data_IF_331196249837
#
_entry.id   IF_331196249837
#
_cell.length_a   1.000
_cell.length_b   1.000
_cell.length_c   1.000
_cell.angle_alpha   90.00
_cell.angle_beta   90.00
_cell.angle_gamma   90.00
#
_symmetry.space_group_name_H-M   'P 1'
#
loop_
_entity.id
_entity.type
_entity.pdbx_description
1 polymer ?
#
# COMPACT_ATOMS: atom_id res chain seq x y z
N UNK A 1 -9.30 -47.77 28.10
CA UNK A 1 -9.38 -46.89 27.42
C UNK A 1 -8.21 -46.05 27.72
N UNK A 2 -7.53 -46.34 26.51
CA UNK A 2 -5.87 -45.67 26.47
C UNK A 2 -5.97 -44.28 25.93
N UNK A 3 -5.07 -43.62 26.57
CA UNK A 3 -5.00 -42.17 26.18
C UNK A 3 -4.02 -42.48 24.74
N UNK A 4 -4.61 -41.59 23.74
CA UNK A 4 -3.27 -40.81 22.90
C UNK A 4 -2.17 -40.33 22.85
N UNK A 5 -1.05 -40.84 22.97
CA UNK A 5 0.37 -40.50 22.81
C UNK A 5 0.59 -39.19 21.94
N UNK A 6 0.41 -38.40 22.26
CA UNK A 6 0.62 -37.09 21.32
C UNK A 6 2.18 -36.57 21.10
N UNK A 7 2.74 -37.60 20.02
CA UNK A 7 4.15 -38.22 19.78
C UNK A 7 4.72 -36.15 19.60
N UNK A 8 5.34 -35.65 19.91
CA UNK A 8 6.20 -34.22 20.21
C UNK A 8 7.63 -33.82 18.83
N UNK A 9 7.15 -33.39 18.02
CA UNK A 9 8.10 -32.65 17.18
C UNK A 9 9.57 -32.40 18.07
N UNK A 10 10.52 -33.72 17.81
CA UNK A 10 12.24 -33.06 17.96
C UNK A 10 12.86 -32.38 16.99
N UNK A 11 12.92 -30.69 17.56
CA UNK A 11 13.71 -30.01 16.66
C UNK A 11 15.04 -30.27 17.50
N UNK A 12 16.14 -29.33 16.17
CA UNK A 12 17.38 -28.94 17.06
C UNK A 12 17.20 -27.74 17.76
N UNK A 13 16.40 -26.92 17.77
CA UNK A 13 16.52 -26.04 18.37
C UNK A 13 15.39 -26.04 19.88
N UNK A 14 16.42 -25.89 21.16
CA UNK A 14 15.68 -26.30 22.12
C UNK A 14 14.63 -25.93 22.71
N UNK A 15 13.82 -24.65 21.90
CA UNK A 15 12.82 -23.82 22.22
C UNK A 15 11.77 -24.19 21.54
N UNK A 16 11.69 -24.90 20.35
CA UNK A 16 11.03 -25.64 19.30
C UNK A 16 10.61 -27.01 20.56
N UNK A 17 11.11 -27.43 20.57
CA UNK A 17 11.47 -29.24 21.28
C UNK A 17 10.50 -28.53 23.26
N UNK A 18 10.63 -27.28 23.62
CA UNK A 18 9.97 -27.19 24.64
C UNK A 18 8.71 -26.38 24.14
N UNK A 19 7.81 -26.46 23.02
CA UNK A 19 7.08 -25.85 22.78
C UNK A 19 5.58 -27.47 22.47
N UNK A 20 6.75 -27.94 22.89
CA UNK A 20 5.77 -28.97 22.95
C UNK A 20 4.89 -29.48 21.85
N UNK A 21 5.25 -29.02 20.86
CA UNK A 21 4.41 -29.19 19.01
C UNK A 21 4.10 -30.95 19.13
N UNK A 22 2.57 -31.06 18.51
CA UNK A 22 2.52 -31.80 17.80
C UNK A 22 3.22 -32.37 16.87
N UNK A 23 3.75 -33.45 16.41
CA UNK A 23 4.89 -34.50 15.46
C UNK A 23 3.50 -34.50 13.84
N UNK A 24 2.63 -34.56 14.18
CA UNK A 24 1.72 -34.86 13.51
C UNK A 24 0.92 -33.40 13.85
N UNK A 25 0.83 -31.97 12.29
CA UNK A 25 -0.21 -31.19 12.55
C UNK A 25 -1.68 -32.04 12.31
N UNK A 26 -2.66 -30.98 12.96
CA UNK A 26 -3.97 -31.26 11.60
C UNK A 26 -4.00 -30.78 10.30
N UNK A 27 -4.72 -31.06 9.21
CA UNK A 27 -4.77 -30.66 8.01
C UNK A 27 -5.06 -29.27 8.15
N UNK A 28 -4.21 -28.72 7.22
CA UNK A 28 -4.43 -27.23 7.32
C UNK A 28 -6.05 -27.23 6.79
N UNK A 29 -6.49 -26.28 8.08
CA UNK A 29 -7.67 -25.73 7.16
C UNK A 29 -7.39 -24.35 7.21
N UNK A 30 -7.84 -23.76 6.05
CA UNK A 30 -8.05 -22.62 5.49
C UNK A 30 -8.84 -21.45 6.30
N UNK A 31 -8.36 -20.54 7.02
CA UNK A 31 -8.73 -19.72 8.02
C UNK A 31 -10.73 -18.83 7.43
N UNK A 32 -11.34 -19.19 8.38
CA UNK A 32 -12.17 -18.87 7.86
C UNK A 32 -12.48 -17.01 7.07
N UNK A 33 -13.43 -16.86 6.27
CA UNK A 33 -12.96 -15.93 5.78
C UNK A 33 -13.91 -14.80 6.97
N UNK A 34 -13.06 -13.42 7.03
CA UNK A 34 -13.36 -12.48 8.17
C UNK A 34 -12.71 -13.07 9.58
N UNK A 35 -11.84 -13.71 9.60
CA UNK A 35 -11.33 -13.90 10.91
C UNK A 35 -10.47 -13.23 10.87
N UNK A 36 -9.56 -12.10 9.86
CA UNK A 36 -8.76 -10.93 10.18
C UNK A 36 -9.68 -9.93 10.16
N UNK A 37 -9.61 -8.60 10.18
CA UNK A 37 -10.33 -7.36 10.33
C UNK A 37 -10.26 -6.76 8.80
N UNK A 38 -11.13 -6.12 8.41
CA UNK A 38 -11.17 -5.63 7.05
C UNK A 38 -9.61 -5.20 6.68
N UNK A 39 -9.25 -4.83 5.68
CA UNK A 39 -7.94 -3.84 5.63
C UNK A 39 -8.05 -2.59 5.01
N UNK A 40 -7.84 -1.63 4.82
CA UNK A 40 -7.72 -0.26 4.25
C UNK A 40 -6.45 -0.02 3.56
N UNK A 41 -6.59 0.23 2.77
CA UNK A 41 -5.36 1.39 2.01
C UNK A 41 -5.15 2.79 2.58
N UNK A 42 -4.04 3.52 2.34
CA UNK A 42 -3.86 4.46 3.32
C UNK A 42 -3.18 5.19 2.46
N UNK A 43 -3.47 6.60 2.33
CA UNK A 43 -3.24 7.35 1.53
C UNK A 43 -2.78 8.61 2.10
N UNK A 44 -1.26 9.36 2.28
CA UNK A 44 -1.01 10.69 2.77
C UNK A 44 -0.29 11.48 1.88
N UNK A 45 -0.44 12.95 2.66
CA UNK A 45 -0.28 14.20 1.68
C UNK A 45 0.20 14.96 2.82
N UNK A 46 1.71 15.58 2.59
CA UNK A 46 2.49 16.13 3.05
C UNK A 46 2.07 17.46 3.10
N UNK A 47 1.60 18.27 2.02
CA UNK A 47 1.67 19.50 1.78
C UNK A 47 0.07 19.63 0.55
N UNK A 48 -0.20 21.10 0.84
CA UNK A 48 -1.07 21.57 0.09
C UNK A 48 -0.72 21.50 -1.47
N UNK A 49 -1.52 21.12 -2.12
CA UNK A 49 -0.80 20.93 -3.67
C UNK A 49 -0.44 20.07 -4.21
N UNK A 50 -0.24 18.93 -3.38
CA UNK A 50 1.00 17.49 -4.02
C UNK A 50 -0.10 16.38 -3.88
N UNK A 51 0.34 15.50 -4.94
CA UNK A 51 -1.17 14.42 -4.77
C UNK A 51 -0.47 13.67 -3.45
N UNK A 52 -1.60 12.93 -3.34
CA UNK A 52 -1.67 11.76 -1.85
C UNK A 52 -1.15 10.77 -2.39
N UNK A 53 0.15 9.71 -1.48
CA UNK A 53 0.46 8.98 -1.69
C UNK A 53 -0.06 7.93 -1.25
N UNK A 54 -0.18 6.74 -1.52
CA UNK A 54 -0.39 5.45 -1.12
C UNK A 54 1.02 5.03 -0.24
N UNK A 55 0.34 5.02 1.18
CA UNK A 55 1.88 4.71 1.80
C UNK A 55 1.97 3.41 2.49
N UNK A 56 0.51 2.82 2.60
CA UNK A 56 -0.13 1.19 2.91
C UNK A 56 -0.68 1.05 3.37
N UNK A 57 -1.38 -0.47 4.02
CA UNK A 57 -2.93 -0.77 4.27
C UNK A 57 -2.52 -0.89 5.80
N UNK A 58 -3.39 -0.88 6.48
CA UNK A 58 -4.04 -0.79 7.91
C UNK A 58 -5.42 -1.64 8.28
N UNK A 59 -5.92 -2.57 8.96
CA UNK A 59 -5.94 -3.67 9.31
C UNK A 59 -7.49 -2.72 10.14
N UNK A 60 -8.57 -2.93 10.06
CA UNK A 60 -9.30 -2.13 11.51
C UNK A 60 -10.66 -2.92 11.10
N UNK A 61 -11.60 -2.55 11.83
CA UNK A 61 -12.81 -2.52 12.23
C UNK A 61 -13.50 -1.86 11.47
N UNK A 62 -13.59 -0.63 11.11
CA UNK A 62 -14.30 0.74 11.25
C UNK A 62 -13.68 1.88 10.32
N UNK A 63 -13.82 2.42 9.22
CA UNK A 63 -12.99 3.40 8.94
C UNK A 63 -12.60 4.60 9.96
N UNK A 64 -13.11 5.00 11.00
CA UNK A 64 -13.12 5.84 11.70
C UNK A 64 -12.07 5.18 12.62
N UNK A 65 -11.52 3.93 13.06
CA UNK A 65 -10.56 3.38 13.64
C UNK A 65 -9.23 3.15 12.51
N UNK A 66 -9.76 2.86 11.30
CA UNK A 66 -8.62 2.90 10.33
C UNK A 66 -8.10 4.23 10.18
N UNK A 67 -9.00 5.75 10.08
CA UNK A 67 -8.07 6.67 10.49
C UNK A 67 -7.04 6.59 11.51
N UNK A 68 -7.40 6.69 12.83
CA UNK A 68 -6.91 6.61 13.79
C UNK A 68 -5.50 6.18 13.98
N UNK A 69 -5.50 4.23 13.40
CA UNK A 69 -4.15 3.51 13.11
C UNK A 69 -3.59 3.91 12.10
N UNK A 70 -3.60 4.31 10.97
CA UNK A 70 -3.04 4.96 9.80
C UNK A 70 -2.55 6.14 10.51
N UNK A 71 -2.54 6.99 11.23
CA UNK A 71 -2.53 8.21 11.91
C UNK A 71 -1.04 8.33 12.63
N UNK A 72 -1.41 7.09 13.24
CA UNK A 72 -0.28 6.64 14.54
C UNK A 72 0.68 5.86 14.13
N UNK A 73 0.50 5.23 12.67
CA UNK A 73 1.60 4.03 12.05
C UNK A 73 2.31 5.13 11.25
N UNK A 74 1.76 6.54 10.02
CA UNK A 74 2.25 7.07 9.39
C UNK A 74 2.36 8.27 9.51
N UNK A 75 1.80 9.55 10.35
CA UNK A 75 1.94 10.86 10.71
C UNK A 75 2.52 11.06 11.66
N UNK A 76 3.33 9.79 12.49
CA UNK A 76 3.91 10.54 13.63
C UNK A 76 4.77 11.31 14.06
N UNK A 77 5.70 11.66 12.63
CA UNK A 77 6.59 12.67 13.08
C UNK A 77 7.00 13.61 11.83
N UNK A 78 6.03 13.91 10.93
CA UNK A 78 5.80 14.59 9.90
C UNK A 78 4.69 15.46 9.81
N UNK A 79 4.50 16.58 9.43
CA UNK A 79 3.75 17.46 8.77
C UNK A 79 2.79 16.82 7.77
N UNK A 80 1.65 16.34 7.90
CA UNK A 80 0.69 16.37 7.49
C UNK A 80 -0.61 16.66 7.38
N UNK A 81 -0.89 17.15 6.12
CA UNK A 81 -1.58 18.07 5.51
C UNK A 81 -3.07 17.32 5.08
N UNK A 82 -2.90 15.71 4.96
CA UNK A 82 -4.28 15.53 4.62
C UNK A 82 -3.95 13.95 4.19
N UNK A 83 -4.77 13.01 4.99
CA UNK A 83 -4.90 11.94 5.60
C UNK A 83 -6.12 11.05 4.73
N UNK A 84 -6.38 10.04 4.01
CA UNK A 84 -7.90 9.31 3.67
C UNK A 84 -7.37 7.56 3.57
N UNK A 85 -8.40 7.66 3.81
CA UNK A 85 -8.79 5.56 4.11
C UNK A 85 -9.83 5.16 3.28
N UNK A 86 -9.34 4.22 2.68
CA UNK A 86 -10.40 3.64 1.89
C UNK A 86 -10.53 1.72 1.83
N UNK A 87 -11.50 1.30 2.19
CA UNK A 87 -11.46 -0.18 1.98
C UNK A 87 -10.92 -0.63 0.83
N UNK A 88 -10.07 -1.59 1.21
CA UNK A 88 -9.26 -2.58 -0.17
C UNK A 88 -10.66 -3.01 -1.26
N UNK A 89 -11.66 -3.79 -0.59
CA UNK A 89 -12.83 -3.98 -0.92
C UNK A 89 -13.11 -2.67 -2.23
N UNK A 90 -13.14 -2.09 -1.89
CA UNK A 90 -13.83 -0.56 -2.76
C UNK A 90 -12.75 -0.18 -4.02
N UNK A 91 -11.85 -1.00 -3.92
CA UNK A 91 -10.73 -0.43 -4.82
C UNK A 91 -10.54 -1.46 -6.25
N UNK A 92 -10.60 -0.90 -7.05
CA UNK A 92 -10.71 -1.24 -8.21
C UNK A 92 -9.34 -0.95 -9.02
N UNK A 93 -8.49 -2.25 -9.73
CA UNK A 93 -7.33 -1.60 -10.60
C UNK A 93 -7.17 -2.83 -11.64
N UNK A 94 -6.35 -2.26 -12.90
CA UNK A 94 -6.46 -3.12 -13.63
C UNK A 94 -5.49 -4.13 -13.66
N UNK A 95 -5.74 -5.24 -14.52
CA UNK A 95 -4.33 -6.36 -14.36
C UNK A 95 -2.97 -5.51 -15.27
N UNK A 96 -1.89 -6.05 -14.28
CA UNK A 96 -0.64 -5.21 -15.71
C UNK A 96 -0.60 -5.70 -16.82
N UNK A 97 -1.51 -6.38 -17.39
CA UNK A 97 -1.77 -7.39 -18.48
C UNK A 97 -2.60 -6.27 -19.83
N UNK A 98 -3.35 -5.22 -18.93
CA UNK A 98 -4.62 -4.41 -19.71
C UNK A 98 -3.77 -3.09 -19.91
N UNK A 99 -2.44 -2.82 -20.00
CA UNK A 99 -1.53 -2.20 -20.09
C UNK A 99 -1.95 -1.57 -21.81
N UNK A 100 -2.61 -2.08 -22.30
CA UNK A 100 -3.31 -1.76 -23.76
C UNK A 100 -4.12 -1.09 -23.80
N UNK A 101 -5.36 -0.89 -22.85
CA UNK A 101 -5.58 -0.31 -22.64
C UNK A 101 -5.18 1.60 -22.91
N UNK A 102 -4.55 1.60 -21.88
CA UNK A 102 -4.21 2.84 -21.66
C UNK A 102 -3.20 3.55 -22.82
N UNK A 103 -2.87 3.05 -23.85
CA UNK A 103 -2.00 3.72 -24.92
C UNK A 103 -2.95 4.46 -26.20
N UNK A 104 -2.17 5.27 -25.99
CA UNK A 104 -2.64 6.68 -27.08
C UNK A 104 -2.86 6.23 -28.93
N UNK A 105 -3.62 6.05 -29.50
CA UNK A 105 -3.72 6.07 -30.33
C UNK A 105 -2.90 6.64 -31.47
N UNK A 106 -1.94 5.81 -32.02
CA UNK A 106 -0.87 6.89 -32.69
C UNK A 106 -1.13 8.20 -33.38
N UNK A 107 -2.19 8.35 -34.15
CA UNK A 107 -2.66 9.65 -34.74
C UNK A 107 -3.68 10.71 -34.16
N UNK A 108 -2.99 10.94 -32.38
CA UNK A 108 -3.70 12.02 -31.57
C UNK A 108 -3.13 12.08 -31.00
N UNK A 109 -1.84 12.44 -31.22
CA UNK A 109 -0.62 13.50 -30.31
C UNK A 109 -0.93 14.19 -29.77
N UNK A 110 -2.12 14.86 -29.92
CA UNK A 110 -2.19 16.48 -29.23
C UNK A 110 -2.96 15.58 -27.92
N UNK A 111 -3.45 14.94 -27.83
CA UNK A 111 -3.87 14.72 -26.61
C UNK A 111 -2.70 14.87 -25.66
N UNK A 112 -1.49 14.04 -25.92
CA UNK A 112 -0.35 14.04 -25.00
C UNK A 112 -0.04 15.56 -24.62
N UNK A 113 0.31 15.58 -22.94
CA UNK A 113 1.01 16.73 -22.28
C UNK A 113 1.78 17.42 -23.36
N UNK A 114 2.91 16.54 -23.80
CA UNK A 114 4.24 16.68 -24.63
C UNK A 114 3.55 17.87 -26.15
N UNK A 115 2.78 16.98 -26.47
CA UNK A 115 2.44 18.33 -27.83
C UNK A 115 2.54 19.33 -27.41
N UNK A 116 2.15 20.17 -26.93
CA UNK A 116 2.27 21.44 -26.18
C UNK A 116 3.58 22.48 -26.27
N UNK A 117 3.62 22.72 -27.39
CA UNK A 117 5.39 23.47 -27.01
C UNK A 117 5.58 24.66 -25.88
N UNK A 118 4.50 24.99 -25.43
CA UNK A 118 4.28 25.88 -24.46
C UNK A 118 4.87 25.73 -22.93
N UNK A 119 4.61 24.26 -22.60
CA UNK A 119 5.40 23.23 -21.46
C UNK A 119 6.61 23.62 -21.70
N UNK A 120 7.47 23.10 -22.85
CA UNK A 120 9.11 23.57 -23.20
C UNK A 120 9.56 25.18 -22.86
N UNK A 121 8.60 26.17 -23.22
CA UNK A 121 8.94 27.22 -23.27
C UNK A 121 8.77 28.13 -21.62
N UNK A 122 7.72 27.29 -20.91
CA UNK A 122 7.63 27.73 -19.81
C UNK A 122 8.62 27.47 -18.30
N UNK A 123 9.12 25.79 -19.19
CA UNK A 123 10.50 24.82 -18.61
C UNK A 123 11.43 26.15 -18.05
N UNK A 124 11.83 26.34 -19.29
CA UNK A 124 13.11 27.12 -20.28
C UNK A 124 13.12 28.68 -19.35
N UNK A 125 11.98 29.08 -19.48
CA UNK A 125 11.99 30.45 -18.61
C UNK A 125 12.59 30.48 -17.10
N UNK A 126 11.51 29.32 -16.48
CA UNK A 126 11.99 29.25 -15.16
C UNK A 126 13.57 29.16 -14.71
N UNK A 127 13.97 28.05 -15.72
CA UNK A 127 15.49 27.57 -16.00
C UNK A 127 16.00 28.89 -16.13
N UNK A 128 15.60 29.88 -16.77
CA UNK A 128 16.71 30.79 -16.64
C UNK A 128 16.74 32.17 -15.34
N UNK A 129 15.51 32.26 -14.86
CA UNK A 129 15.08 33.25 -13.77
C UNK A 129 15.95 31.93 -12.71
N UNK A 130 15.99 31.09 -12.45
CA UNK A 130 16.68 30.61 -11.48
C UNK A 130 18.29 30.71 -11.55
N UNK A 131 18.90 30.68 -12.54
CA UNK A 131 20.54 30.94 -13.39
C UNK A 131 20.49 32.54 -12.88
N UNK A 132 19.69 33.28 -13.14
CA UNK A 132 20.15 34.79 -12.86
C UNK A 132 20.06 34.93 -11.17
N UNK A 133 19.24 34.33 -10.79
CA UNK A 133 18.81 34.59 -9.23
C UNK A 133 19.63 34.07 -8.38
N UNK A 134 20.83 33.00 -9.14
CA UNK A 134 22.00 32.60 -8.44
C UNK A 134 23.67 33.30 -8.64
N UNK A 135 23.73 34.16 -9.25
CA UNK A 135 25.05 35.05 -9.84
C UNK A 135 24.43 36.80 -8.64
#
# INVERSE_FOLDING_TARGET
MSAPQTATIRSLDPRVTRMNIPEELPPFAPKPPLDEWEPYEVFWKEKPGDQPIHVGTVHAPDPEMALVLAKENYCRRGRTYALWVVRTADIYAFHPNDADMFETTPEKTYREPDAYKVVQKLLRLKKQQQQADTQ
#
